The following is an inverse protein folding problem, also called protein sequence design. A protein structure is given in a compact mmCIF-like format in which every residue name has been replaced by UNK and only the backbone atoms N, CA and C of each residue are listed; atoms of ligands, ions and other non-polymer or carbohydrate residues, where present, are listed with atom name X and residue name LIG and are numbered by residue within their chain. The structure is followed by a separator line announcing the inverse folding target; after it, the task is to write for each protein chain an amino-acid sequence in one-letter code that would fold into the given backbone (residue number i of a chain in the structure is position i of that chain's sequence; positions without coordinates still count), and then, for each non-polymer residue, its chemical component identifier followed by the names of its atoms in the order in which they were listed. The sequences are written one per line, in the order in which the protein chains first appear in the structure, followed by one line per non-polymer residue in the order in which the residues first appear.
data_IF_767632985946
#
_entry.id   IF_767632985946
#
_cell.length_a   1.000
_cell.length_b   1.000
_cell.length_c   1.000
_cell.angle_alpha   90.00
_cell.angle_beta   90.00
_cell.angle_gamma   90.00
#
_symmetry.space_group_name_H-M   'P 1'
#
loop_
_entity.id
_entity.type
_entity.pdbx_description
1 polymer ?
#
# COMPACT_ATOMS: atom_id res chain seq x y z
N UNK A 1 13.62 -22.94 4.80
CA UNK A 1 12.54 -23.12 4.02
C UNK A 1 11.68 -24.56 5.10
N UNK A 2 10.62 -24.08 5.17
CA UNK A 2 9.51 -25.26 5.31
C UNK A 2 8.98 -26.09 4.49
N UNK A 3 8.12 -27.60 4.72
CA UNK A 3 7.57 -28.28 4.12
C UNK A 3 6.46 -28.55 4.86
N UNK A 4 5.14 -28.70 4.49
CA UNK A 4 3.58 -28.81 4.53
C UNK A 4 2.84 -29.75 3.96
N UNK A 5 2.16 -30.57 3.97
CA UNK A 5 1.06 -31.26 3.71
C UNK A 5 0.04 -31.43 3.79
N UNK A 6 -0.70 -30.67 3.18
CA UNK A 6 -2.57 -30.50 4.03
C UNK A 6 -2.99 -31.54 4.28
N UNK A 7 -2.65 -32.92 3.69
CA UNK A 7 -3.68 -34.16 4.16
C UNK A 7 -3.27 -34.45 5.53
N UNK A 8 -2.05 -34.06 5.81
CA UNK A 8 -1.64 -34.45 7.77
C UNK A 8 -2.57 -33.77 8.68
N UNK A 9 -3.07 -34.92 9.43
CA UNK A 9 -4.18 -34.19 10.83
C UNK A 9 -3.26 -33.13 11.53
N UNK A 10 -2.18 -32.71 11.79
CA UNK A 10 -2.28 -31.34 12.20
C UNK A 10 -1.48 -30.17 11.15
N UNK A 11 -1.54 -30.70 9.93
CA UNK A 11 -1.27 -29.23 8.79
C UNK A 11 -1.59 -28.04 9.53
N UNK A 12 -3.21 -27.77 9.79
CA UNK A 12 -3.94 -26.93 10.39
C UNK A 12 -3.26 -25.95 11.79
N UNK A 13 -2.25 -27.07 12.05
CA UNK A 13 -1.86 -26.26 13.40
C UNK A 13 -0.24 -25.89 13.92
N UNK A 14 0.20 -26.71 12.94
CA UNK A 14 1.66 -26.95 12.47
C UNK A 14 1.71 -25.60 10.98
N UNK A 15 1.17 -25.46 10.04
CA UNK A 15 0.82 -23.73 9.28
C UNK A 15 0.73 -22.57 9.94
N UNK A 16 -0.42 -22.46 11.00
CA UNK A 16 -0.86 -21.28 11.44
C UNK A 16 0.16 -21.18 12.35
N UNK A 17 0.81 -21.82 13.29
CA UNK A 17 2.09 -21.39 13.78
C UNK A 17 3.24 -21.26 12.86
N UNK A 18 3.80 -21.84 11.65
CA UNK A 18 4.36 -20.95 11.15
C UNK A 18 3.87 -19.62 10.53
N UNK A 19 3.05 -19.09 10.27
CA UNK A 19 2.17 -18.04 10.03
C UNK A 19 1.95 -17.40 10.71
N UNK A 20 2.27 -17.50 12.16
CA UNK A 20 1.91 -16.30 13.39
C UNK A 20 3.73 -16.08 13.81
N UNK A 21 4.96 -16.73 13.38
CA UNK A 21 6.40 -16.27 13.38
C UNK A 21 5.98 -14.96 12.90
N UNK A 22 6.83 -14.23 14.40
CA UNK A 22 7.01 -12.95 13.87
C UNK A 22 8.74 -12.56 12.85
N UNK A 23 7.68 -11.74 12.22
CA UNK A 23 8.84 -10.86 10.97
C UNK A 23 9.02 -9.81 11.44
N UNK A 24 10.40 -9.14 11.54
CA UNK A 24 11.18 -8.24 12.04
C UNK A 24 11.18 -7.67 13.20
N UNK A 25 11.88 -6.15 13.78
CA UNK A 25 11.83 -5.74 15.02
C UNK A 25 11.10 -5.12 15.54
N UNK A 26 10.15 -4.86 16.44
CA UNK A 26 8.98 -4.00 16.78
C UNK A 26 9.87 -3.01 17.65
N UNK A 27 9.94 -3.56 18.83
CA UNK A 27 9.92 -2.85 20.31
C UNK A 27 10.99 -1.62 20.44
N UNK A 28 11.79 -1.60 20.31
CA UNK A 28 12.89 -0.81 20.48
C UNK A 28 13.02 0.65 19.33
N UNK A 29 12.03 0.05 18.14
CA UNK A 29 12.00 0.98 17.27
C UNK A 29 10.98 1.81 17.24
N UNK A 30 9.83 1.61 18.04
CA UNK A 30 8.78 2.22 18.59
C UNK A 30 8.95 3.89 19.22
N UNK A 31 10.20 3.34 20.75
CA UNK A 31 10.82 4.49 21.57
C UNK A 31 11.44 5.48 20.63
N UNK A 32 12.02 5.15 19.91
CA UNK A 32 13.26 6.09 18.97
C UNK A 32 12.07 6.88 17.87
N UNK A 33 10.96 6.10 17.23
CA UNK A 33 10.51 7.00 16.56
C UNK A 33 9.27 8.09 17.04
N UNK A 34 9.16 7.33 18.55
CA UNK A 34 8.43 8.64 18.99
C UNK A 34 9.25 10.09 19.41
N UNK A 35 10.58 9.71 19.99
CA UNK A 35 11.63 10.87 20.33
C UNK A 35 11.31 11.84 18.66
N UNK A 36 11.93 11.44 17.93
CA UNK A 36 12.05 11.94 16.37
C UNK A 36 10.85 12.46 15.97
N UNK A 37 9.41 11.96 16.30
CA UNK A 37 8.14 12.69 16.22
C UNK A 37 8.26 14.34 16.91
N UNK A 38 8.74 14.09 18.62
CA UNK A 38 8.79 14.86 19.64
C UNK A 38 9.36 15.72 18.87
N UNK A 39 10.86 15.77 18.83
CA UNK A 39 11.78 16.78 18.62
C UNK A 39 11.27 17.41 16.90
N UNK A 40 10.79 16.80 16.04
CA UNK A 40 10.22 17.77 14.84
C UNK A 40 8.68 18.54 15.45
N UNK A 41 8.03 18.05 16.15
CA UNK A 41 7.21 19.06 16.59
C UNK A 41 7.11 19.68 17.31
N UNK A 42 8.14 19.86 18.34
CA UNK A 42 9.14 20.63 19.04
C UNK A 42 9.96 21.91 17.92
N UNK A 43 10.94 21.66 17.48
CA UNK A 43 11.81 22.16 16.70
C UNK A 43 11.17 22.19 15.21
N UNK A 44 10.89 21.78 14.65
CA UNK A 44 10.54 21.81 13.18
C UNK A 44 11.58 21.31 12.46
N UNK A 45 11.70 22.20 11.49
CA UNK A 45 12.78 21.58 10.20
C UNK A 45 13.98 21.56 10.81
N UNK A 46 14.38 22.43 11.86
CA UNK A 46 15.89 22.14 12.64
C UNK A 46 16.03 20.97 12.81
N UNK A 47 15.08 19.74 13.29
CA UNK A 47 14.96 18.78 13.96
C UNK A 47 14.90 17.49 12.69
N UNK A 48 14.55 18.04 11.25
CA UNK A 48 14.57 16.95 10.46
C UNK A 48 15.50 17.46 9.78
N UNK A 49 16.78 18.70 9.53
CA UNK A 49 17.73 18.47 9.47
C UNK A 49 18.61 17.49 10.08
N UNK A 50 18.74 17.53 11.67
CA UNK A 50 19.38 17.11 12.58
C UNK A 50 19.33 15.73 12.55
N UNK A 51 18.01 15.08 12.42
CA UNK A 51 18.04 13.55 12.25
C UNK A 51 18.64 13.15 10.92
N UNK A 52 17.94 13.80 9.28
CA UNK A 52 18.71 13.74 8.74
C UNK A 52 20.32 13.28 8.47
N UNK A 53 21.01 14.33 9.13
CA UNK A 53 22.82 14.09 9.69
C UNK A 53 22.95 12.74 10.38
N UNK A 54 22.38 12.69 11.54
CA UNK A 54 21.94 11.72 12.45
C UNK A 54 22.21 9.98 11.87
N UNK A 55 20.95 10.19 10.83
CA UNK A 55 20.68 8.81 10.40
C UNK A 55 21.06 8.39 8.80
N UNK A 56 21.13 9.65 7.97
CA UNK A 56 21.73 9.24 6.40
C UNK A 56 23.07 9.84 5.98
N UNK A 57 23.81 10.40 7.29
CA UNK A 57 24.91 10.83 7.25
C UNK A 57 25.29 11.74 6.01
N UNK A 58 24.36 12.70 6.25
CA UNK A 58 23.96 13.61 4.70
C UNK A 58 23.98 15.43 5.92
N UNK A 59 24.74 15.86 5.72
CA UNK A 59 24.58 17.59 6.02
C UNK A 59 23.56 18.24 5.18
N UNK A 60 22.58 18.54 5.80
CA UNK A 60 21.87 19.38 4.50
C UNK A 60 21.48 21.16 5.24
N UNK A 61 21.02 21.90 4.69
CA UNK A 61 20.68 23.17 4.86
C UNK A 61 19.15 22.86 4.71
N UNK A 62 18.47 24.19 5.11
CA UNK A 62 16.96 24.50 4.89
C UNK A 62 16.72 24.77 3.52
N UNK A 63 17.81 25.57 2.41
CA UNK A 63 17.47 25.67 0.99
C UNK A 63 17.89 24.31 0.17
N UNK A 64 18.82 23.14 0.82
CA UNK A 64 19.22 22.05 0.15
C UNK A 64 17.90 21.36 0.14
N UNK A 65 17.15 21.31 1.07
CA UNK A 65 16.19 20.27 1.33
C UNK A 65 15.13 19.74 0.42
N UNK A 66 14.43 20.80 -0.56
CA UNK A 66 13.86 20.87 -1.34
C UNK A 66 14.74 20.52 -2.88
N UNK A 67 13.97 20.22 -3.42
CA UNK A 67 14.61 19.85 -4.97
C UNK A 67 13.66 20.88 -5.77
N UNK A 68 14.74 21.46 -6.45
CA UNK A 68 14.23 23.02 -7.63
C UNK A 68 13.39 22.02 -8.58
N UNK A 69 12.96 23.06 -9.08
CA UNK A 69 12.36 22.47 -10.67
C UNK A 69 13.64 22.39 -11.67
N UNK A 70 14.35 23.55 -11.12
CA UNK A 70 15.29 23.07 -12.22
C UNK A 70 16.49 21.81 -12.58
N UNK A 71 16.17 21.18 -11.05
CA UNK A 71 17.36 20.10 -10.26
C UNK A 71 16.46 18.98 -11.05
N UNK A 72 15.21 18.78 -10.86
CA UNK A 72 14.14 17.66 -11.11
C UNK A 72 13.93 17.75 -13.06
N UNK A 73 14.41 19.12 -13.84
CA UNK A 73 14.27 19.06 -15.29
C UNK A 73 15.72 18.29 -15.60
N UNK A 74 16.77 19.09 -14.54
CA UNK A 74 17.94 18.12 -15.76
C UNK A 74 18.76 17.19 -14.79
N UNK A 75 17.81 16.52 -13.49
CA UNK A 75 18.45 14.85 -13.28
C UNK A 75 17.19 13.95 -14.21
N UNK A 76 15.95 14.52 -14.64
CA UNK A 76 15.23 13.86 -15.34
C UNK A 76 15.52 13.72 -17.01
N UNK A 77 16.11 14.48 -16.94
CA UNK A 77 17.13 14.64 -18.59
C UNK A 77 17.99 13.68 -18.45
N UNK A 78 18.76 13.30 -17.27
CA UNK A 78 19.87 12.56 -16.75
C UNK A 78 19.75 11.23 -17.03
N UNK A 79 18.27 10.82 -17.49
CA UNK A 79 17.32 9.20 -17.29
C UNK A 79 17.62 8.59 -18.54
N UNK A 80 17.99 7.71 -18.66
CA UNK A 80 18.26 6.83 -20.01
C UNK A 80 17.16 6.77 -20.56
N UNK A 81 17.33 6.47 -21.97
CA UNK A 81 15.97 7.11 -23.30
C UNK A 81 15.18 5.32 -22.65
N UNK A 82 16.01 4.54 -22.66
CA UNK A 82 14.92 3.28 -22.45
C UNK A 82 14.58 3.08 -21.20
N UNK A 83 14.82 3.72 -20.51
CA UNK A 83 13.97 3.58 -18.83
C UNK A 83 13.48 4.87 -18.93
N UNK A 84 13.44 5.60 -19.35
CA UNK A 84 12.39 7.09 -19.84
C UNK A 84 10.96 6.22 -20.78
N UNK A 85 11.24 5.54 -21.92
CA UNK A 85 10.65 4.74 -22.49
C UNK A 85 9.07 3.73 -21.61
N UNK A 86 9.95 3.13 -20.64
CA UNK A 86 9.39 1.95 -19.50
C UNK A 86 8.37 2.90 -18.55
N UNK A 87 9.58 4.21 -18.10
CA UNK A 87 8.49 4.88 -17.35
C UNK A 87 7.15 5.65 -17.89
N UNK A 88 7.52 6.03 -19.47
CA UNK A 88 6.04 6.87 -19.90
C UNK A 88 4.92 5.30 -20.64
N UNK A 89 5.78 4.42 -20.68
CA UNK A 89 4.76 3.28 -20.61
C UNK A 89 4.11 3.01 -19.60
N UNK A 90 4.72 2.64 -18.59
CA UNK A 90 3.84 2.08 -17.43
C UNK A 90 2.91 3.36 -16.66
N UNK A 91 3.44 4.25 -16.77
CA UNK A 91 2.69 5.55 -16.59
C UNK A 91 1.36 5.66 -17.12
N UNK A 92 1.49 5.53 -18.01
CA UNK A 92 0.09 5.28 -19.42
C UNK A 92 -0.77 4.46 -19.07
N UNK A 93 -0.26 2.48 -18.81
CA UNK A 93 -0.88 1.66 -17.94
C UNK A 93 -1.60 2.16 -16.70
N UNK A 94 -1.05 2.20 -15.83
CA UNK A 94 -1.02 2.68 -14.12
C UNK A 94 -2.60 3.97 -14.18
N UNK A 95 -2.39 4.70 -15.53
CA UNK A 95 -3.29 6.37 -15.61
C UNK A 95 -4.44 5.48 -15.87
N UNK A 96 -4.36 3.98 -17.26
CA UNK A 96 -5.63 3.89 -17.74
C UNK A 96 -6.32 3.13 -16.77
N UNK A 97 -5.82 2.15 -16.02
CA UNK A 97 -6.19 1.42 -14.58
C UNK A 97 -6.85 2.12 -13.63
N UNK A 98 -6.21 3.04 -13.09
CA UNK A 98 -6.77 3.67 -12.18
C UNK A 98 -8.49 4.92 -12.55
N UNK A 99 -7.88 5.18 -13.62
CA UNK A 99 -9.19 6.36 -14.37
C UNK A 99 -10.07 5.45 -14.21
N UNK A 100 -10.36 3.95 -14.09
CA UNK A 100 -11.66 3.10 -14.22
C UNK A 100 -12.14 2.69 -13.16
N UNK A 101 -11.29 3.76 -12.27
CA UNK A 101 -11.70 3.54 -10.42
C UNK A 101 -12.76 4.66 -9.57
N UNK A 102 -12.85 5.81 -10.85
CA UNK A 102 -13.49 7.23 -10.47
C UNK A 102 -15.47 6.67 -10.17
N UNK A 103 -15.11 6.76 -8.57
CA UNK A 103 -16.67 6.36 -7.75
C UNK A 103 -17.45 7.93 -8.81
N UNK A 104 -18.98 7.78 -9.34
CA UNK A 104 -19.70 8.44 -9.34
C UNK A 104 -20.63 9.52 -7.85
N UNK A 105 -20.74 10.34 -8.06
CA UNK A 105 -21.55 10.89 -7.39
C UNK A 105 -22.72 10.42 -7.41
N UNK A 106 -24.21 10.58 -6.15
CA UNK A 106 -25.13 10.48 -6.35
C UNK A 106 -26.06 11.08 -5.81
N UNK A 107 -27.64 11.09 -6.07
CA UNK A 107 -28.92 11.86 -5.19
C UNK A 107 -30.27 11.15 -5.98
N UNK A 108 -31.07 10.78 -4.51
CA UNK A 108 -32.19 9.80 -4.95
C UNK A 108 -32.75 10.73 -3.81
N UNK A 109 -34.36 10.52 -4.10
CA UNK A 109 -35.49 10.74 -2.99
C UNK A 109 -35.88 9.51 -3.19
N UNK A 110 -36.08 9.70 -1.56
CA UNK A 110 -36.85 8.14 -0.70
C UNK A 110 -38.37 8.49 -0.44
N UNK A 111 -38.82 7.40 -0.17
CA UNK A 111 -40.24 7.63 -0.31
C UNK A 111 -40.93 8.19 0.97
N UNK A 112 -40.28 9.28 1.88
CA UNK A 112 -40.39 9.57 2.48
C UNK A 112 -40.32 11.21 2.39
N UNK A 113 -39.92 11.43 0.63
CA UNK A 113 -39.66 12.86 -0.23
C UNK A 113 -38.30 13.19 0.83
N UNK A 114 -37.24 12.56 0.69
CA UNK A 114 -36.16 12.81 1.49
C UNK A 114 -35.21 12.90 0.72
N UNK A 115 -34.21 13.78 0.06
CA UNK A 115 -33.32 13.72 -1.29
C UNK A 115 -32.12 13.10 -0.46
N UNK A 116 -31.47 12.10 -0.75
CA UNK A 116 -29.87 11.74 0.26
C UNK A 116 -29.00 11.42 -1.00
N UNK A 117 -28.06 11.39 -0.84
CA UNK A 117 -27.11 11.30 -1.53
C UNK A 117 -25.36 11.66 -1.28
N UNK A 118 -24.64 11.09 -2.38
CA UNK A 118 -22.98 11.45 -1.57
C UNK A 118 -22.28 12.18 -2.80
N UNK A 119 -21.44 13.28 -2.53
CA UNK A 119 -20.10 13.55 -3.51
C UNK A 119 -18.57 13.18 -3.01
N UNK A 120 -18.32 13.06 -4.02
CA UNK A 120 -16.56 12.57 -4.05
C UNK A 120 -15.96 13.63 -4.31
N UNK A 121 -15.20 13.87 -3.22
CA UNK A 121 -14.25 15.24 -3.71
C UNK A 121 -12.54 14.84 -3.18
N UNK A 122 -11.49 15.17 -3.72
CA UNK A 122 -9.62 14.74 -3.81
C UNK A 122 -9.91 15.45 -2.78
N UNK A 123 -8.52 14.77 -2.17
CA UNK A 123 -8.23 15.74 -0.86
C UNK A 123 -6.97 16.39 -1.35
N UNK A 124 -6.75 17.32 -0.59
CA UNK A 124 -5.75 18.90 -1.14
C UNK A 124 -4.68 18.65 -1.22
N UNK A 125 -3.75 18.13 -0.48
CA UNK A 125 -2.92 17.38 -0.18
C UNK A 125 -2.44 15.83 0.24
N UNK A 126 -0.95 15.50 -0.56
CA UNK A 126 -0.89 13.92 -0.21
C UNK A 126 0.50 14.06 -0.06
N UNK A 127 1.55 13.17 1.04
CA UNK A 127 2.45 13.14 1.08
C UNK A 127 2.95 11.61 0.47
N UNK A 128 4.07 11.72 -1.02
CA UNK A 128 4.69 10.21 -1.15
C UNK A 128 5.53 9.72 -0.35
N UNK A 129 5.88 8.52 0.51
CA UNK A 129 7.13 8.49 1.09
C UNK A 129 7.65 7.35 -0.31
N UNK A 130 8.92 7.76 -0.91
CA UNK A 130 9.59 6.56 -1.71
C UNK A 130 11.00 6.66 -1.10
N UNK A 131 11.11 5.09 -0.78
CA UNK A 131 11.96 4.70 0.13
C UNK A 131 13.31 4.41 -0.34
N UNK A 132 14.34 4.87 0.63
CA UNK A 132 16.07 4.95 0.12
C UNK A 132 16.35 3.93 0.37
N UNK A 133 16.27 2.67 -0.66
CA UNK A 133 16.48 1.03 0.29
C UNK A 133 18.02 0.83 -1.07
N UNK A 134 18.17 -0.37 -1.49
CA UNK A 134 19.21 -1.10 -2.48
C UNK A 134 19.00 -0.28 -3.51
N UNK A 135 17.90 -0.27 -3.69
CA UNK A 135 17.56 0.21 -5.74
C UNK A 135 17.12 1.71 -5.49
N UNK A 136 16.71 2.50 -6.64
CA UNK A 136 15.69 3.48 -6.75
C UNK A 136 14.46 2.88 -7.23
N UNK A 137 13.56 3.88 -6.64
CA UNK A 137 11.93 3.15 -6.85
C UNK A 137 11.33 4.00 -7.54
N UNK A 138 11.74 4.24 -8.89
CA UNK A 138 10.69 5.08 -10.03
C UNK A 138 9.14 4.33 -10.10
N UNK A 139 8.93 3.00 -9.42
CA UNK A 139 8.37 2.56 -9.79
C UNK A 139 7.10 3.12 -8.89
N UNK A 140 7.59 2.68 -7.60
CA UNK A 140 7.08 3.65 -6.47
C UNK A 140 6.12 4.95 -6.48
N UNK A 141 7.09 5.65 -6.82
CA UNK A 141 6.75 7.12 -7.22
C UNK A 141 5.49 6.99 -8.28
N UNK A 142 5.46 6.07 -9.37
CA UNK A 142 4.61 6.03 -10.52
C UNK A 142 3.12 5.59 -9.84
N UNK A 143 2.94 4.44 -8.92
CA UNK A 143 2.36 4.02 -7.85
C UNK A 143 1.76 4.41 -7.30
N UNK A 144 2.41 5.42 -6.47
CA UNK A 144 1.87 6.43 -5.61
C UNK A 144 0.69 7.94 -6.29
N UNK A 145 1.62 8.64 -7.13
CA UNK A 145 2.12 9.79 -8.00
C UNK A 145 0.39 9.91 -8.54
N UNK A 146 0.34 8.64 -9.55
CA UNK A 146 -0.33 8.92 -10.58
C UNK A 146 -1.46 8.68 -10.03
N UNK A 147 -2.89 8.10 -9.54
CA UNK A 147 -3.40 7.49 -8.62
C UNK A 147 -3.99 8.92 -7.78
N UNK A 148 -3.19 9.72 -7.34
CA UNK A 148 -3.34 10.87 -6.71
C UNK A 148 -3.79 11.97 -7.53
N UNK A 149 -3.00 12.01 -8.34
CA UNK A 149 -3.20 12.94 -9.69
C UNK A 149 -4.83 12.89 -10.45
N UNK A 150 -4.66 11.54 -11.02
CA UNK A 150 -5.91 11.37 -11.31
C UNK A 150 -7.14 11.40 -10.56
N UNK A 151 -7.24 11.72 -9.36
CA UNK A 151 -8.33 11.73 -8.21
C UNK A 151 -8.08 12.97 -8.50
N UNK A 152 -7.24 13.78 -8.71
CA UNK A 152 -7.57 15.12 -9.22
C UNK A 152 -6.83 16.08 -7.31
N UNK A 153 -6.12 15.29 -6.60
CA UNK A 153 -5.45 16.27 -5.54
C UNK A 153 -4.17 16.98 -6.27
N UNK A 154 -4.06 18.16 -5.78
CA UNK A 154 -3.33 19.58 -6.23
C UNK A 154 -2.44 19.37 -5.94
N UNK A 155 -1.87 19.19 -4.55
CA UNK A 155 -0.86 19.17 -3.92
C UNK A 155 0.14 17.70 -3.44
N UNK A 156 0.93 17.18 -4.26
CA UNK A 156 1.44 15.75 -4.05
C UNK A 156 3.09 16.21 -3.26
N UNK A 157 3.85 16.18 -2.20
CA UNK A 157 4.65 16.27 -1.87
C UNK A 157 5.48 15.22 -2.03
N UNK A 158 6.26 14.39 -2.46
CA UNK A 158 7.56 13.28 -2.51
C UNK A 158 8.58 13.67 -1.09
N UNK A 159 8.96 12.54 -0.61
CA UNK A 159 9.85 12.80 0.89
C UNK A 159 10.77 11.13 0.15
N UNK A 160 12.02 11.74 -0.03
CA UNK A 160 12.81 10.35 -0.10
C UNK A 160 14.20 10.80 0.58
N UNK A 161 14.84 9.90 1.08
CA UNK A 161 16.06 10.07 1.74
C UNK A 161 17.40 10.77 0.61
N UNK A 162 18.58 11.51 1.20
CA UNK A 162 19.32 12.28 0.47
C UNK A 162 19.70 10.94 -0.27
N UNK A 163 20.50 11.17 -1.68
CA UNK A 163 21.24 10.59 -2.41
C UNK A 163 20.92 8.95 -3.13
N UNK A 164 19.36 9.22 -2.86
CA UNK A 164 17.91 8.41 -3.50
C UNK A 164 17.31 9.36 -5.06
N UNK A 165 17.62 10.19 -5.06
CA UNK A 165 17.09 11.23 -6.43
C UNK A 165 17.93 10.79 -7.51
N UNK A 166 17.46 9.29 -7.62
CA UNK A 166 18.48 9.03 -9.32
C UNK A 166 17.46 9.96 -10.60
N UNK A 167 18.41 9.55 -11.80
CA UNK A 167 17.45 10.08 -12.76
C UNK A 167 16.13 9.68 -12.98
N UNK A 168 16.29 8.15 -13.41
CA UNK A 168 14.82 7.64 -13.04
C UNK A 168 13.92 8.21 -12.45
N UNK A 169 13.92 8.14 -10.75
CA UNK A 169 12.92 8.70 -9.87
C UNK A 169 12.40 9.88 -10.25
N UNK A 170 13.20 11.43 -10.54
CA UNK A 170 13.19 12.75 -10.97
C UNK A 170 12.67 12.46 -12.10
N UNK A 171 12.47 11.72 -13.25
CA UNK A 171 11.68 11.28 -14.37
C UNK A 171 10.71 10.84 -14.06
N UNK A 172 10.26 9.82 -13.11
CA UNK A 172 9.10 9.48 -12.58
C UNK A 172 8.07 10.48 -12.08
N UNK A 173 9.03 11.16 -11.10
CA UNK A 173 8.35 12.40 -10.17
C UNK A 173 7.67 13.25 -11.30
N UNK A 174 8.40 13.60 -12.19
CA UNK A 174 8.23 14.76 -13.39
C UNK A 174 6.69 14.01 -14.37
N UNK A 175 6.82 12.90 -14.39
CA UNK A 175 5.97 12.60 -15.55
C UNK A 175 4.66 12.15 -14.44
N UNK A 176 4.48 11.97 -13.39
CA UNK A 176 3.39 11.04 -12.24
C UNK A 176 2.73 12.70 -11.89
N UNK A 177 3.00 14.22 -12.14
CA UNK A 177 2.78 15.33 -11.50
C UNK A 177 3.12 15.40 -10.16
N UNK A 178 4.20 14.76 -9.52
CA UNK A 178 4.91 15.54 -8.20
C UNK A 178 5.00 16.88 -8.13
N UNK A 179 4.34 17.27 -7.82
CA UNK A 179 4.22 18.73 -7.04
C UNK A 179 5.64 19.82 -6.19
N UNK A 180 6.75 19.04 -6.01
CA UNK A 180 7.63 19.21 -4.74
C UNK A 180 7.78 17.84 -4.27
N UNK A 181 9.54 18.17 -4.15
CA UNK A 181 10.35 16.97 -3.86
C UNK A 181 11.44 17.10 -3.06
N UNK A 182 11.50 16.57 -1.25
CA UNK A 182 11.84 17.13 -0.29
C UNK A 182 13.15 15.87 0.35
N UNK A 183 14.47 16.06 0.32
CA UNK A 183 15.31 14.97 0.55
C UNK A 183 15.42 14.86 1.99
N UNK A 184 14.58 14.28 2.50
CA UNK A 184 14.34 13.41 3.70
C UNK A 184 13.75 12.32 3.57
N UNK A 185 14.34 11.56 4.80
CA UNK A 185 14.08 9.92 4.89
C UNK A 185 13.69 9.94 6.12
N UNK A 186 13.12 8.35 6.52
CA UNK A 186 13.03 7.76 7.62
C UNK A 186 11.39 7.94 8.51
N UNK A 187 11.40 7.94 9.45
CA UNK A 187 10.48 8.10 10.18
C UNK A 187 10.36 10.02 10.21
N UNK A 188 11.29 10.82 10.79
CA UNK A 188 11.54 12.40 10.32
C UNK A 188 10.88 13.17 9.24
N UNK A 189 10.76 12.03 7.71
CA UNK A 189 10.26 12.81 6.57
C UNK A 189 8.41 12.36 7.16
N UNK A 190 7.84 11.41 7.63
CA UNK A 190 6.96 10.73 7.87
C UNK A 190 6.37 12.40 8.67
N UNK A 191 7.07 12.25 9.83
CA UNK A 191 6.76 13.62 11.24
C UNK A 191 6.56 15.07 10.10
N UNK A 192 7.84 15.58 9.37
CA UNK A 192 7.58 16.37 9.29
C UNK A 192 6.21 16.68 7.67
N UNK A 193 6.21 15.82 6.68
CA UNK A 193 4.74 15.62 5.96
C UNK A 193 3.36 15.58 7.04
N UNK A 194 3.87 15.05 8.34
CA UNK A 194 2.11 15.10 8.87
C UNK A 194 1.80 16.43 9.64
N UNK A 195 2.79 16.65 10.26
CA UNK A 195 2.59 17.82 11.45
C UNK A 195 3.15 19.35 10.82
N UNK A 196 3.70 19.47 9.83
CA UNK A 196 4.71 20.36 9.21
C UNK A 196 5.74 20.74 9.86
N UNK A 197 6.62 21.15 9.03
CA UNK A 197 8.04 22.03 9.37
C UNK A 197 8.44 22.81 7.83
N UNK A 198 8.29 24.12 8.32
CA UNK A 198 8.21 25.01 7.55
C UNK A 198 9.72 24.83 7.12
N UNK A 199 9.89 25.47 5.56
CA UNK A 199 8.59 25.84 4.57
C UNK A 199 7.83 23.93 3.90
N UNK A 200 8.14 22.85 5.05
CA UNK A 200 7.31 21.94 4.00
C UNK A 200 6.00 22.00 5.14
N UNK A 201 4.77 22.25 4.14
CA UNK A 201 3.65 22.64 5.06
C UNK A 201 3.03 20.65 5.06
N UNK A 202 2.19 20.68 5.93
CA UNK A 202 1.38 19.36 6.42
C UNK A 202 0.56 18.95 5.51
N UNK A 203 0.72 17.50 5.07
CA UNK A 203 -0.12 16.92 4.11
C UNK A 203 -1.66 16.17 4.75
N UNK A 204 -2.72 15.76 3.78
CA UNK A 204 -3.89 15.47 4.67
C UNK A 204 -3.86 13.91 4.28
N UNK A 205 -2.92 13.20 4.15
CA UNK A 205 -2.50 11.52 3.62
C UNK A 205 -1.29 11.66 3.27
N UNK A 206 -0.72 10.57 4.02
CA UNK A 206 0.83 9.78 3.45
C UNK A 206 0.96 8.72 2.89
N UNK A 207 0.87 8.07 1.90
CA UNK A 207 1.27 7.13 1.47
C UNK A 207 2.49 6.65 0.75
N UNK A 208 3.00 5.16 0.64
CA UNK A 208 4.08 4.84 0.50
C UNK A 208 4.77 3.89 0.62
N UNK A 209 5.68 2.93 0.24
CA UNK A 209 6.02 2.03 1.92
C UNK A 209 7.09 2.58 2.10
N UNK A 210 7.65 2.26 2.88
CA UNK A 210 8.94 1.94 4.03
C UNK A 210 9.01 0.77 5.65
N UNK A 211 10.08 1.26 5.74
CA UNK A 211 11.28 0.32 6.43
C UNK A 211 10.38 0.78 7.80
N UNK A 212 11.24 -0.26 9.14
CA UNK A 212 9.84 -0.31 10.10
C UNK A 212 9.70 1.16 11.14
N UNK A 213 10.66 2.16 10.95
CA UNK A 213 10.55 3.05 11.21
C UNK A 213 10.00 4.00 10.59
N UNK A 214 9.53 3.95 9.38
CA UNK A 214 8.32 4.71 8.85
C UNK A 214 7.23 4.20 8.84
N UNK A 215 7.08 2.74 9.00
CA UNK A 215 5.90 2.30 9.68
C UNK A 215 5.62 2.67 10.95
N UNK A 216 6.58 2.52 12.05
CA UNK A 216 5.99 3.02 13.14
C UNK A 216 5.68 4.58 13.27
N UNK A 217 6.23 5.34 12.49
CA UNK A 217 5.87 6.93 12.25
C UNK A 217 4.13 6.91 11.81
N UNK A 218 3.90 6.36 10.68
CA UNK A 218 2.84 6.28 9.93
C UNK A 218 1.41 5.61 11.04
N UNK A 219 2.34 4.56 11.99
CA UNK A 219 1.28 4.34 13.36
C UNK A 219 0.80 5.23 14.08
N UNK A 220 1.80 5.64 14.53
CA UNK A 220 1.80 7.26 15.85
C UNK A 220 0.70 7.74 14.85
N UNK A 221 1.06 8.58 13.94
CA UNK A 221 0.36 9.91 13.65
C UNK A 221 -0.63 9.65 12.63
N UNK A 222 -1.05 8.28 12.71
CA UNK A 222 -2.52 8.00 12.46
C UNK A 222 -3.59 8.61 13.27
N UNK A 223 -4.43 9.26 12.75
CA UNK A 223 -5.38 10.37 13.68
C UNK A 223 -5.17 11.73 13.36
N UNK A 224 -4.04 11.89 13.44
CA UNK A 224 -2.71 13.54 12.90
C UNK A 224 -3.04 13.37 11.18
N UNK A 225 -2.73 12.06 10.79
CA UNK A 225 -2.84 12.44 9.28
C UNK A 225 -3.52 11.32 8.71
N UNK A 226 -4.13 10.82 7.83
CA UNK A 226 -4.35 9.91 7.18
C UNK A 226 -3.20 9.08 6.68
N UNK A 227 -3.30 7.85 6.16
CA UNK A 227 -2.14 6.82 5.83
C UNK A 227 -3.38 5.76 4.75
N UNK A 228 -2.31 5.24 4.02
CA UNK A 228 -2.68 4.00 3.19
C UNK A 228 -2.68 2.68 4.15
N UNK A 229 -1.62 2.15 4.16
CA UNK A 229 -1.66 0.81 5.02
C UNK A 229 -0.46 1.05 6.15
N UNK A 230 0.09 0.13 7.13
CA UNK A 230 0.79 -0.29 7.88
C UNK A 230 1.66 -1.35 6.47
N UNK A 231 2.77 -0.63 6.09
CA UNK A 231 3.33 -2.12 5.88
C UNK A 231 3.99 -3.05 6.30
N UNK A 232 3.96 -4.44 5.82
CA UNK A 232 4.94 -5.39 6.77
C UNK A 232 6.19 -5.68 5.67
N UNK A 233 7.10 -7.15 5.84
CA UNK A 233 7.59 -7.57 5.14
C UNK A 233 6.79 -8.03 3.89
N UNK A 234 7.24 -8.05 2.75
CA UNK A 234 6.50 -8.36 1.22
C UNK A 234 6.21 -9.62 1.25
N UNK A 235 5.36 -10.37 0.61
CA UNK A 235 4.33 -11.69 0.49
C UNK A 235 4.39 -12.00 -0.64
N UNK A 236 4.49 -13.84 -1.55
CA UNK A 236 3.96 -13.70 -2.17
C UNK A 236 3.52 -15.37 -2.06
N UNK A 237 2.64 -15.78 -2.41
CA UNK A 237 1.87 -17.11 -2.75
C UNK A 237 2.33 -17.85 -4.46
N UNK A 238 2.44 -18.87 -4.49
CA UNK A 238 2.49 -19.25 -5.99
C UNK A 238 1.62 -20.82 -6.20
N UNK A 239 0.58 -20.58 -6.38
CA UNK A 239 -0.53 -21.99 -6.83
C UNK A 239 0.11 -21.98 -8.47
N UNK A 240 1.08 -23.34 -8.14
CA UNK A 240 1.10 -24.21 -9.46
C UNK A 240 0.89 -25.66 -9.68
N UNK A 241 0.76 -26.07 -10.82
CA UNK A 241 1.01 -27.32 -10.86
C UNK A 241 1.70 -28.05 -11.96
N UNK A 242 2.11 -28.75 -11.95
CA UNK A 242 3.49 -29.88 -13.12
C UNK A 242 3.02 -29.35 -14.29
N UNK A 243 2.07 -28.88 -14.83
CA UNK A 243 2.24 -28.36 -16.17
C UNK A 243 3.27 -27.01 -16.69
N UNK A 244 4.06 -26.44 -15.62
CA UNK A 244 4.66 -25.13 -15.65
C UNK A 244 6.43 -25.43 -15.58
N UNK A 245 7.07 -24.92 -15.76
CA UNK A 245 8.68 -24.88 -15.85
C UNK A 245 8.68 -24.47 -14.56
N UNK A 246 9.53 -25.66 -13.97
CA UNK A 246 9.96 -25.34 -12.32
C UNK A 246 10.72 -23.93 -12.03
N UNK A 247 11.54 -23.16 -13.39
CA UNK A 247 12.54 -22.30 -13.29
C UNK A 247 11.83 -21.19 -13.42
N UNK A 248 10.89 -21.16 -14.03
CA UNK A 248 9.36 -20.11 -13.83
C UNK A 248 9.05 -19.50 -12.66
N UNK A 249 8.46 -20.54 -11.71
CA UNK A 249 8.14 -20.67 -10.77
C UNK A 249 8.91 -20.20 -9.52
N UNK A 250 10.30 -20.71 -9.85
CA UNK A 250 11.12 -20.26 -9.00
C UNK A 250 12.12 -18.95 -8.65
N UNK A 251 11.86 -18.70 -10.62
CA UNK A 251 11.94 -17.10 -10.52
C UNK A 251 11.10 -16.36 -9.61
N UNK A 252 9.69 -16.31 -9.53
CA UNK A 252 8.63 -15.71 -9.47
C UNK A 252 8.53 -16.02 -8.27
N UNK A 253 9.03 -17.05 -6.71
CA UNK A 253 9.16 -17.12 -5.61
C UNK A 253 10.87 -16.18 -5.06
N UNK A 254 11.60 -16.24 -6.37
CA UNK A 254 12.74 -15.13 -5.97
C UNK A 254 12.64 -13.90 -6.14
N UNK A 255 11.75 -13.66 -7.42
CA UNK A 255 11.36 -12.13 -7.09
C UNK A 255 11.19 -11.32 -5.61
N UNK A 256 10.42 -12.00 -4.97
CA UNK A 256 9.84 -11.81 -3.47
C UNK A 256 10.92 -11.62 -2.62
N UNK A 257 11.46 -12.49 -2.65
CA UNK A 257 12.37 -12.97 -1.12
C UNK A 257 13.71 -12.27 -1.61
N UNK A 258 14.17 -11.56 -2.73
CA UNK A 258 15.28 -10.50 -2.98
C UNK A 258 14.74 -9.58 -2.51
N UNK A 259 13.24 -8.91 -2.00
CA UNK A 259 12.88 -7.90 -1.45
C UNK A 259 13.97 -7.51 -0.18
N UNK A 260 13.43 -8.07 0.91
CA UNK A 260 13.85 -8.30 2.15
C UNK A 260 14.08 -9.66 2.46
N UNK A 261 15.01 -9.71 3.71
CA UNK A 261 15.06 -11.01 4.75
C UNK A 261 14.45 -11.52 5.18
N UNK A 262 13.34 -10.98 5.57
CA UNK A 262 11.76 -10.92 6.47
C UNK A 262 10.80 -11.39 5.44
N UNK A 263 11.17 -11.43 4.25
CA UNK A 263 10.13 -11.55 2.95
C UNK A 263 9.55 -12.62 3.25
N UNK A 264 8.73 -13.46 2.69
CA UNK A 264 8.05 -14.56 2.66
C UNK A 264 7.04 -14.94 1.06
N UNK A 265 8.17 -16.12 0.83
CA UNK A 265 7.39 -16.83 -0.75
C UNK A 265 6.79 -18.34 -0.15
N UNK A 266 6.15 -18.54 -0.57
CA UNK A 266 5.30 -20.15 -0.19
C UNK A 266 4.72 -20.62 -1.62
N UNK A 267 5.38 -21.93 -2.14
CA UNK A 267 4.53 -22.74 -3.10
C UNK A 267 3.42 -23.16 -2.44
N UNK A 268 2.41 -23.34 -3.65
CA UNK A 268 1.69 -24.40 -3.27
C UNK A 268 1.31 -25.30 -4.80
N UNK A 269 1.64 -26.44 -4.27
CA UNK A 269 1.17 -27.56 -5.75
C UNK A 269 0.68 -28.78 -4.90
N UNK A 270 0.13 -29.70 -5.79
CA UNK A 270 -0.35 -31.20 -6.20
C UNK A 270 0.26 -32.00 -6.06
N UNK A 271 1.34 -31.55 -6.49
CA UNK A 271 2.66 -32.14 -7.02
C UNK A 271 4.12 -32.43 -6.48
N UNK A 272 4.23 -33.16 -5.64
CA UNK A 272 5.72 -33.42 -4.74
C UNK A 272 6.77 -33.58 -5.74
N UNK A 273 6.63 -34.05 -6.47
CA UNK A 273 8.22 -34.15 -7.60
C UNK A 273 8.33 -32.89 -8.07
N UNK A 274 7.05 -32.29 -8.36
CA UNK A 274 6.93 -30.70 -9.55
C UNK A 274 7.60 -29.76 -7.87
N UNK A 275 7.50 -29.74 -7.10
CA UNK A 275 8.22 -28.86 -5.71
C UNK A 275 9.42 -29.58 -5.63
N UNK A 276 9.59 -30.58 -5.52
CA UNK A 276 11.30 -30.78 -5.38
C UNK A 276 11.89 -30.20 -6.86
N UNK A 277 11.63 -30.35 -7.96
CA UNK A 277 12.24 -29.47 -8.78
C UNK A 277 12.31 -28.15 -8.49
N UNK A 278 11.26 -27.07 -8.70
CA UNK A 278 10.92 -25.75 -8.08
C UNK A 278 11.99 -25.35 -7.32
N UNK A 279 12.27 -26.13 -6.09
CA UNK A 279 13.23 -25.97 -5.01
C UNK A 279 14.82 -26.05 -5.61
N UNK A 280 14.79 -27.13 -6.34
CA UNK A 280 16.34 -27.61 -6.99
C UNK A 280 17.08 -26.20 -8.29
N UNK A 281 15.63 -25.94 -8.85
CA UNK A 281 15.64 -24.58 -9.48
C UNK A 281 15.63 -23.47 -9.01
N UNK A 282 15.40 -23.33 -7.77
CA UNK A 282 15.43 -21.91 -7.02
C UNK A 282 16.51 -21.58 -6.26
N UNK A 283 17.24 -22.50 -5.51
CA UNK A 283 18.57 -23.02 -5.19
C UNK A 283 19.46 -22.87 -6.42
N UNK A 284 20.01 -23.21 -7.86
CA UNK A 284 20.43 -23.27 -8.79
C UNK A 284 20.53 -21.81 -9.43
N UNK A 285 18.97 -20.57 -9.41
CA UNK A 285 19.27 -19.08 -9.73
C UNK A 285 19.21 -18.06 -8.64
N UNK A 286 19.17 -19.25 -6.93
CA UNK A 286 19.77 -18.08 -6.10
C UNK A 286 21.61 -18.32 -6.00
N UNK A 287 21.93 -19.42 -6.34
CA UNK A 287 23.62 -19.62 -6.01
C UNK A 287 24.16 -17.73 -7.24
N UNK A 288 23.70 -17.65 -8.40
CA UNK A 288 24.06 -17.14 -9.34
C UNK A 288 23.19 -15.09 -9.30
N UNK A 289 22.28 -15.48 -8.21
CA UNK A 289 21.54 -13.90 -8.03
C UNK A 289 22.56 -12.50 -7.34
N UNK A 290 22.63 -11.71 -7.43
CA UNK A 290 23.55 -10.44 -6.63
C UNK A 290 22.81 -10.18 -5.73
N UNK A 291 21.47 -10.56 -5.61
CA UNK A 291 20.84 -10.41 -4.40
C UNK A 291 20.68 -12.11 -3.19
N UNK A 292 21.50 -12.66 -3.78
CA UNK A 292 21.88 -13.92 -2.85
C UNK A 292 21.19 -14.21 -1.63
N UNK A 293 22.17 -13.06 -0.87
CA UNK A 293 22.37 -13.05 0.21
C UNK A 293 21.29 -12.62 1.02
N UNK A 294 19.89 -11.73 0.39
CA UNK A 294 18.76 -11.36 1.31
C UNK A 294 17.72 -12.58 0.63
N UNK A 295 17.56 -12.64 -0.66
CA UNK A 295 17.03 -14.03 -1.39
C UNK A 295 17.17 -15.10 -0.50
N UNK A 296 18.55 -14.97 -0.20
CA UNK A 296 18.70 -16.38 0.67
C UNK A 296 18.53 -17.00 2.06
N UNK A 297 18.35 -15.37 2.56
CA UNK A 297 17.91 -15.48 4.05
C UNK A 297 16.49 -15.92 4.44
N UNK A 298 16.01 -14.93 3.30
CA UNK A 298 14.23 -15.01 3.31
C UNK A 298 14.08 -16.39 2.93
N UNK A 299 14.27 -17.05 2.07
CA UNK A 299 13.92 -18.17 1.50
C UNK A 299 13.95 -19.57 3.04
N UNK A 300 15.40 -18.96 3.39
CA UNK A 300 16.01 -20.13 4.48
C UNK A 300 14.63 -20.08 5.58
N UNK A 301 14.31 -18.66 5.81
CA UNK A 301 13.74 -18.85 7.58
C UNK A 301 12.41 -18.56 7.30
N UNK A 302 11.71 -17.58 5.85
CA UNK A 302 10.31 -17.54 6.09
C UNK A 302 9.88 -18.50 4.69
N UNK A 303 10.43 -19.44 3.87
CA UNK A 303 10.18 -19.85 2.55
C UNK A 303 9.30 -21.37 3.31
N UNK A 304 8.11 -21.27 2.19
CA UNK A 304 7.41 -22.72 2.69
C UNK A 304 7.27 -23.53 0.92
N UNK A 305 6.75 -24.85 1.24
CA UNK A 305 6.17 -25.06 0.64
C UNK A 305 5.00 -26.06 0.64
N UNK A 306 4.09 -26.22 0.41
CA UNK A 306 2.57 -26.93 0.76
C UNK A 306 1.92 -27.75 -0.49
N UNK A 307 1.88 -29.12 -0.16
CA UNK A 307 1.80 -30.29 -0.88
C UNK A 307 0.21 -30.11 -0.54
N UNK A 308 -0.60 -29.25 -1.42
CA UNK A 308 -2.36 -29.38 -1.15
C UNK A 308 -2.72 -30.08 -2.73
N UNK A 309 -3.98 -30.46 -2.70
CA UNK A 309 -4.89 -30.79 -3.81
C UNK A 309 -5.00 -29.00 -4.55
N UNK A 310 -5.07 -29.13 -5.42
CA UNK A 310 -5.27 -27.50 -6.10
C UNK A 310 -6.98 -27.00 -5.59
N UNK A 311 -7.30 -27.59 -5.29
CA UNK A 311 -9.69 -27.30 -4.75
C UNK A 311 -8.73 -26.75 -3.38
N UNK A 312 -7.70 -27.07 -2.83
CA UNK A 312 -7.63 -26.75 -1.60
C UNK A 312 -7.13 -25.21 -1.43
N UNK A 313 -5.98 -25.28 -2.45
CA UNK A 313 -5.41 -23.98 -2.47
C UNK A 313 -6.31 -22.56 -2.40
N UNK A 314 -7.40 -22.47 -2.40
CA UNK A 314 -7.99 -20.86 -1.95
C UNK A 314 -8.24 -20.77 -0.42
N UNK A 315 -8.94 -21.97 -0.24
CA UNK A 315 -8.93 -22.07 1.57
C UNK A 315 -7.47 -21.50 2.04
N UNK A 316 -6.29 -22.25 1.71
CA UNK A 316 -4.71 -22.10 2.09
C UNK A 316 -4.64 -20.84 2.16
N UNK A 317 -4.63 -20.15 0.60
CA UNK A 317 -4.44 -18.75 0.57
C UNK A 317 -4.83 -17.73 1.08
N UNK A 318 -6.49 -17.94 1.73
CA UNK A 318 -7.50 -17.32 2.36
C UNK A 318 -6.80 -17.39 3.97
N UNK A 319 -6.36 -18.63 4.56
CA UNK A 319 -5.69 -18.58 5.76
C UNK A 319 -4.42 -17.82 6.10
N UNK A 320 -3.16 -17.26 4.87
CA UNK A 320 -1.96 -16.31 4.48
C UNK A 320 -2.88 -15.09 4.62
N UNK A 321 -3.60 -14.87 3.67
CA UNK A 321 -4.44 -13.62 3.41
C UNK A 321 -3.01 -12.73 2.63
N UNK A 322 -2.22 -13.34 1.88
CA UNK A 322 -1.44 -12.37 1.29
C UNK A 322 -1.48 -11.30 0.80
N UNK A 323 -0.15 -10.50 0.76
CA UNK A 323 -0.05 -9.56 -0.55
C UNK A 323 0.15 -9.93 -1.74
N UNK A 324 1.16 -10.94 -2.73
CA UNK A 324 0.55 -11.49 -3.88
C UNK A 324 0.06 -12.82 -3.67
N UNK A 325 -0.95 -13.01 -4.75
CA UNK A 325 -0.63 -14.97 -5.46
C UNK A 325 -1.02 -14.92 -6.43
N UNK A 326 -0.13 -15.75 -6.84
CA UNK A 326 -0.06 -16.46 -8.35
C UNK A 326 -0.81 -18.06 -8.69
N UNK A 327 -1.68 -17.66 -10.02
CA UNK A 327 -2.77 -19.01 -10.15
C UNK A 327 -2.17 -19.57 -11.14
N UNK A 328 -0.74 -20.05 -11.61
CA UNK A 328 0.13 -20.13 -12.08
C UNK A 328 -0.78 -22.09 -12.43
N UNK A 329 -2.06 -22.20 -13.11
CA UNK A 329 -2.65 -23.30 -13.27
C UNK A 329 -3.52 -23.26 -14.65
N UNK A 330 -3.71 -24.46 -15.03
CA UNK A 330 -4.75 -24.23 -16.45
C UNK A 330 -6.22 -23.32 -16.76
N UNK A 331 -7.16 -23.35 -14.89
CA UNK A 331 -8.02 -22.86 -14.83
C UNK A 331 -7.95 -21.85 -13.58
N UNK A 332 -7.21 -20.94 -13.56
CA UNK A 332 -7.05 -19.84 -12.82
C UNK A 332 -7.97 -18.95 -12.24
N UNK A 333 -8.92 -18.85 -12.56
CA UNK A 333 -10.23 -18.08 -12.12
C UNK A 333 -10.71 -18.86 -11.56
N UNK A 334 -10.92 -20.50 -11.87
CA UNK A 334 -11.93 -21.21 -10.95
C UNK A 334 -11.33 -21.46 -9.25
N UNK A 335 -9.69 -21.28 -9.19
CA UNK A 335 -9.67 -21.08 -8.32
C UNK A 335 -9.59 -19.80 -7.47
N UNK A 336 -9.06 -18.49 -8.42
CA UNK A 336 -9.05 -17.31 -7.59
C UNK A 336 -10.51 -16.43 -7.09
N UNK A 337 -11.45 -17.02 -8.10
CA UNK A 337 -12.80 -16.60 -7.62
C UNK A 337 -13.48 -17.40 -6.39
N UNK A 338 -12.66 -18.29 -5.28
CA UNK A 338 -13.23 -18.73 -4.30
C UNK A 338 -12.57 -17.76 -3.62
N UNK A 339 -10.83 -17.39 -3.79
CA UNK A 339 -10.16 -16.87 -3.30
C UNK A 339 -11.02 -15.09 -2.25
N UNK A 340 -10.89 -14.91 -1.13
CA UNK A 340 -11.50 -13.93 -0.26
C UNK A 340 -10.33 -12.64 0.01
N UNK A 341 -9.07 -13.39 0.38
CA UNK A 341 -8.45 -12.10 1.45
C UNK A 341 -7.14 -12.59 0.23
N UNK A 342 -6.81 -11.37 -0.89
CA UNK A 342 -5.48 -11.08 -1.03
C UNK A 342 -5.01 -9.91 -1.56
N UNK A 343 -4.13 -9.02 -1.44
CA UNK A 343 -3.80 -7.68 -2.11
C UNK A 343 -4.14 -7.57 -3.36
N UNK A 344 -3.27 -8.69 -4.11
CA UNK A 344 -3.15 -8.77 -5.60
C UNK A 344 -3.46 -10.48 -5.90
N UNK A 345 -4.31 -10.72 -7.38
CA UNK A 345 -4.38 -12.08 -7.78
C UNK A 345 -3.97 -11.62 -9.41
N UNK A 346 -2.52 -12.65 -9.69
CA UNK A 346 -2.28 -12.84 -11.23
C UNK A 346 -2.83 -14.06 -11.85
N UNK A 347 -3.29 -14.02 -13.15
CA UNK A 347 -4.17 -15.40 -13.42
C UNK A 347 -3.14 -15.72 -14.74
N UNK A 348 -2.93 -17.07 -14.65
CA UNK A 348 -1.75 -17.99 -15.64
C UNK A 348 -0.48 -17.76 -15.23
N UNK A 349 0.02 -18.55 -16.21
CA UNK A 349 1.32 -18.62 -16.45
C UNK A 349 2.32 -17.66 -17.04
N UNK A 350 1.83 -16.65 -17.41
CA UNK A 350 2.64 -15.55 -18.05
C UNK A 350 2.39 -14.31 -17.35
N UNK A 351 1.60 -14.50 -16.17
CA UNK A 351 1.20 -12.86 -15.52
C UNK A 351 2.41 -13.27 -14.07
N UNK A 352 3.55 -13.48 -13.82
CA UNK A 352 4.21 -13.23 -12.99
C UNK A 352 4.35 -11.81 -12.19
N UNK A 353 3.91 -11.84 -10.23
CA UNK A 353 3.93 -10.63 -10.17
C UNK A 353 4.85 -9.62 -10.41
N UNK A 354 6.03 -9.44 -11.06
CA UNK A 354 7.07 -8.45 -11.61
C UNK A 354 5.98 -7.78 -12.90
N UNK A 355 5.72 -8.32 -13.41
CA UNK A 355 4.76 -7.86 -14.34
C UNK A 355 3.57 -6.34 -13.77
N UNK A 356 3.19 -6.71 -12.36
CA UNK A 356 1.91 -5.97 -11.73
C UNK A 356 2.90 -4.93 -11.04
N UNK A 357 4.22 -5.54 -10.35
CA UNK A 357 4.61 -4.20 -10.17
C UNK A 357 5.49 -3.14 -10.97
N UNK A 358 5.07 -3.21 -12.11
CA UNK A 358 6.28 -2.63 -12.82
C UNK A 358 5.35 -2.08 -14.53
N UNK A 359 4.37 -2.90 -14.87
CA UNK A 359 4.06 -2.37 -16.72
C UNK A 359 2.66 -2.85 -16.74
N UNK A 360 1.70 -3.82 -15.71
CA UNK A 360 0.86 -4.16 -15.52
C UNK A 360 -0.30 -3.29 -15.79
N UNK A 361 0.00 -2.40 -15.07
CA UNK A 361 -1.34 -1.00 -14.77
C UNK A 361 -1.90 -0.55 -12.95
N UNK A 362 -1.40 -2.26 -12.68
CA UNK A 362 -2.41 -2.72 -11.00
C UNK A 362 -1.01 -1.81 -10.41
N UNK A 363 -1.88 -1.67 -8.99
CA UNK A 363 -0.71 -0.83 -8.03
C UNK A 363 -0.28 -1.87 -7.33
N UNK A 364 0.90 -1.65 -6.82
CA UNK A 364 1.84 -2.61 -5.85
C UNK A 364 1.92 -2.34 -4.73
N UNK A 365 1.58 -0.98 -4.34
CA UNK A 365 1.27 -0.79 -2.92
C UNK A 365 -0.20 -1.64 -2.09
N UNK A 366 0.37 -2.91 -1.55
CA UNK A 366 -0.70 -3.72 -1.39
C UNK A 366 -0.91 -3.66 0.46
N UNK A 367 -1.95 -4.41 0.86
CA UNK A 367 -1.72 -4.70 1.78
C UNK A 367 -0.89 -6.07 2.64
N UNK A 368 -0.16 -6.11 3.61
CA UNK A 368 0.89 -7.25 3.86
C UNK A 368 0.72 -7.40 5.27
N UNK A 369 1.01 -8.81 5.70
CA UNK A 369 1.04 -9.45 7.06
C UNK A 369 -0.21 -9.69 7.29
N UNK A 370 -1.26 -10.02 6.59
CA UNK A 370 -2.53 -10.97 6.51
C UNK A 370 -3.61 -9.69 6.56
N UNK A 371 -2.93 -8.32 6.11
CA UNK A 371 -4.13 -7.12 6.19
C UNK A 371 -4.47 -7.10 5.27
N UNK A 372 -4.64 -8.00 3.92
CA UNK A 372 -5.60 -8.32 2.81
C UNK A 372 -7.11 -8.60 3.38
N UNK A 373 -6.87 -9.16 4.24
CA UNK A 373 -8.44 -9.57 5.36
C UNK A 373 -9.65 -8.22 5.07
N UNK A 374 -8.70 -6.92 5.34
CA UNK A 374 -9.40 -6.06 5.78
C UNK A 374 -9.02 -4.52 5.05
N UNK A 375 -8.29 -4.62 3.93
CA UNK A 375 -7.49 -4.01 3.21
C UNK A 375 -7.52 -3.97 2.73
N UNK A 376 -7.73 -3.24 1.50
CA UNK A 376 -7.01 -2.95 -0.23
C UNK A 376 -5.55 -2.36 -0.59
N UNK A 377 -5.44 -2.88 -1.65
CA UNK A 377 -4.47 -2.41 -2.45
C UNK A 377 -4.71 -0.81 -2.65
N UNK A 378 -3.50 0.49 -2.51
CA UNK A 378 -3.46 1.51 -3.49
C UNK A 378 -4.64 1.61 -4.17
N UNK A 379 -5.99 2.83 -4.36
CA UNK A 379 -6.77 2.92 -5.21
C UNK A 379 -6.92 3.90 -5.63
N UNK A 380 -7.22 4.63 -6.78
CA UNK A 380 -7.94 6.38 -6.57
C UNK A 380 -9.25 6.41 -5.51
N UNK A 381 -9.61 5.77 -4.51
CA UNK A 381 -10.73 5.86 -3.32
C UNK A 381 -9.44 6.26 -2.44
N UNK A 382 -8.43 6.09 -2.59
CA UNK A 382 -7.44 6.27 -1.12
C UNK A 382 -7.29 7.52 -1.06
N UNK A 383 -7.46 8.24 -2.34
CA UNK A 383 -6.68 9.77 -2.54
C UNK A 383 -8.23 10.67 -3.01
N UNK A 384 -9.73 9.99 -2.14
CA UNK A 384 -10.81 10.84 -2.43
C UNK A 384 -11.29 10.36 -1.29
N UNK A 385 -12.29 11.41 -1.21
CA UNK A 385 -13.40 11.20 0.40
C UNK A 385 -15.21 11.86 -0.27
N UNK A 386 -15.37 10.90 0.97
CA UNK A 386 -16.98 10.45 0.28
C UNK A 386 -17.60 11.81 1.46
N UNK A 387 -18.48 12.91 0.52
CA UNK A 387 -19.32 13.55 1.69
C UNK A 387 -20.64 13.34 1.57
N UNK A 388 -21.53 12.82 2.80
CA UNK A 388 -23.13 12.41 2.67
C UNK A 388 -23.96 13.89 2.29
N UNK A 389 -24.82 13.72 1.74
CA UNK A 389 -25.84 15.00 1.48
C UNK A 389 -26.93 14.37 1.97
N UNK A 390 -28.03 15.37 2.67
CA UNK A 390 -29.39 15.25 3.46
C UNK A 390 -29.75 16.50 2.61
N UNK A 391 -30.82 16.62 2.50
CA UNK A 391 -31.96 17.70 2.12
C UNK A 391 -33.58 17.26 1.76
N UNK A 392 -34.17 17.85 2.96
CA UNK A 392 -35.63 17.77 2.93
C UNK A 392 -36.51 19.17 3.21
N UNK A 393 -37.22 19.06 2.87
CA UNK A 393 -38.55 19.94 2.86
C UNK A 393 -39.07 19.68 4.25
N UNK A 394 -40.42 20.73 4.52
CA UNK A 394 -41.54 20.73 5.24
C UNK A 394 -42.43 19.08 5.15
N UNK A 395 -42.26 18.72 4.35
CA UNK A 395 -43.12 17.28 4.15
C UNK A 395 -42.50 16.07 4.58
N UNK A 396 -41.03 16.19 4.28
CA UNK A 396 -40.51 14.96 4.58
C UNK A 396 -39.65 15.15 5.89
N UNK A 397 -39.73 16.15 6.81
CA UNK A 397 -39.78 16.70 7.59
C UNK A 397 -40.92 16.18 9.34
N UNK A 398 -41.52 16.09 7.67
CA UNK A 398 -42.81 16.09 9.03
C UNK A 398 -42.90 14.22 9.36
N UNK A 399 -42.74 13.49 7.83
CA UNK A 399 -42.45 11.99 8.24
C UNK A 399 -41.14 11.72 9.64
N UNK A 400 -40.03 12.55 8.98
CA UNK A 400 -39.11 12.24 10.05
C UNK A 400 -39.05 12.69 11.50
N UNK A 401 -39.60 13.75 11.77
CA UNK A 401 -39.85 14.26 13.36
C UNK A 401 -40.83 13.27 14.44
N UNK A 402 -41.28 12.52 14.70
CA UNK A 402 -41.88 11.46 15.36
C UNK A 402 -40.85 10.89 15.88
N UNK A 403 -40.44 9.73 14.93
CA UNK A 403 -39.33 8.65 15.00
C UNK A 403 -37.90 9.08 15.37
N UNK A 404 -37.81 10.60 15.10
CA UNK A 404 -36.54 11.31 15.28
C UNK A 404 -36.63 11.42 16.84
N UNK A 405 -37.81 12.25 17.53
CA UNK A 405 -38.16 12.74 19.00
C UNK A 405 -38.04 11.35 19.78
N UNK A 406 -38.63 10.03 19.47
CA UNK A 406 -38.60 9.37 20.14
C UNK A 406 -36.89 8.78 20.21
N UNK A 407 -36.34 8.15 19.11
CA UNK A 407 -34.87 8.50 19.39
C UNK A 407 -34.22 8.80 20.77
N UNK A 408 -34.22 10.55 19.94
CA UNK A 408 -33.21 11.40 21.19
C UNK A 408 -33.93 11.63 22.70
N UNK A 409 -35.19 11.11 22.65
CA UNK A 409 -35.46 10.88 24.29
C UNK A 409 -34.80 9.71 24.74
N UNK A 410 -35.20 8.57 23.81
CA UNK A 410 -34.64 6.86 24.41
C UNK A 410 -33.11 7.14 24.78
N UNK A 411 -32.30 7.72 24.16
CA UNK A 411 -30.85 8.31 23.78
C UNK A 411 -30.58 9.41 25.40
N UNK A 412 -31.26 10.05 25.63
CA UNK A 412 -31.00 11.30 26.47
C UNK A 412 -30.78 12.76 25.98
N UNK A 413 -30.94 12.55 24.72
CA UNK A 413 -30.10 14.06 24.36
C UNK A 413 -31.31 15.25 23.70
N UNK A 414 -31.91 15.84 24.95
CA UNK A 414 -32.80 16.96 24.88
C UNK A 414 -32.38 18.03 24.18
N UNK A 415 -30.69 18.58 23.29
CA UNK A 415 -30.81 19.56 22.56
C UNK A 415 -31.18 18.77 21.23
N UNK A 416 -30.75 17.64 20.89
CA UNK A 416 -31.40 17.05 19.56
C UNK A 416 -32.98 17.07 19.71
N UNK A 417 -33.54 16.45 20.24
CA UNK A 417 -35.09 16.31 20.90
C UNK A 417 -35.20 18.42 20.19
N UNK A 418 -34.95 19.05 20.96
CA UNK A 418 -35.08 20.43 20.67
C UNK A 418 -35.03 20.88 19.65
N UNK A 419 -34.49 20.56 18.80
CA UNK A 419 -33.77 20.85 17.63
C UNK A 419 -35.02 20.18 16.26
N UNK A 420 -35.18 19.49 16.63
CA UNK A 420 -36.45 18.64 16.05
C UNK A 420 -37.70 19.40 16.29
N UNK A 421 -37.82 19.69 17.71
CA UNK A 421 -39.37 20.49 18.46
C UNK A 421 -39.68 21.60 18.00
N UNK A 422 -38.64 22.37 17.88
CA UNK A 422 -38.68 23.82 17.10
C UNK A 422 -39.33 23.99 15.79
N UNK A 423 -38.30 22.97 14.82
CA UNK A 423 -39.01 23.34 13.59
C UNK A 423 -40.33 22.59 13.31
N UNK A 424 -40.90 21.23 14.34
CA UNK A 424 -42.28 21.02 13.94
C UNK A 424 -43.13 22.06 14.62
N UNK A 425 -42.85 23.17 15.90
CA UNK A 425 -43.65 23.87 16.53
C UNK A 425 -43.77 25.55 15.68
N UNK A 426 -42.74 25.46 14.65
CA UNK A 426 -42.82 26.42 13.22
C UNK A 426 -43.91 26.53 12.44
N UNK A 427 -45.33 26.00 12.50
CA UNK A 427 -45.93 26.46 11.96
C UNK A 427 -45.88 25.87 10.63
N UNK A 428 -45.38 24.45 10.11
CA UNK A 428 -45.19 23.85 9.05
C UNK A 428 -46.85 23.34 8.89
#
# INVERSE_FOLDING_TARGET
MRWFDSVKADFGAEFSAFLAEPRGAAEEIDAAVAEVIESVRREGMDAVIEATRRFDDVELTQDSLRVSTAQIEAGAADCPDDVREAIGFAAGRIGAYHARQRPADARFTDAAGVELGWRWRPLASVGIYVPGGRAAYPSTVLMNAIPARIAGVERIAMASPPGRLEPAVLAAAKDAGVTEIWRIGGAQAIAALALGAAPLEKVDKIVGPGNAYVTAAKRRLFGVVGIDSLAGPSEIVVVADAANDPAWIAADLLSQAEHDPDAQSILITDDADFAHLVVAALEGQLATLATRETAGAAWREHGAVVIAPLACAPAIVDLIAPEHVEFATDDPEVLADQVRHAGAIFLGRYAPEALGDYTAGSNHVLPTSGAARFSSGLSLLDFMKRTSILKTGAEGFAVLAGPTLALTRAEGLPAHARSVTIRANAGL
#
